data_IF_592391105700
#
_entry.id   IF_592391105700
#
_cell.length_a   1.000
_cell.length_b   1.000
_cell.length_c   1.000
_cell.angle_alpha   90.00
_cell.angle_beta   90.00
_cell.angle_gamma   90.00
#
_symmetry.space_group_name_H-M   'P 1'
#
loop_
_entity.id
_entity.type
_entity.pdbx_description
1 polymer ?
#
# COMPACT_ATOMS: atom_id res chain seq x y z
N UNK A 1 11.26 -12.25 18.00
CA UNK A 1 11.67 -13.63 18.45
C UNK A 1 12.75 -13.89 17.63
N UNK A 2 12.94 -15.45 18.28
CA UNK A 2 13.42 -16.82 17.38
C UNK A 2 12.75 -17.20 16.50
N UNK A 3 11.38 -16.95 16.81
CA UNK A 3 10.48 -17.50 15.60
C UNK A 3 9.76 -16.28 14.28
N UNK A 4 10.72 -15.29 14.65
CA UNK A 4 10.34 -14.49 13.31
C UNK A 4 11.39 -14.62 12.06
N UNK A 5 10.37 -15.17 11.15
CA UNK A 5 10.88 -15.59 9.78
C UNK A 5 11.36 -14.38 8.99
N UNK A 6 9.93 -13.27 8.26
CA UNK A 6 9.97 -12.49 7.75
C UNK A 6 9.71 -10.88 8.55
N UNK A 7 9.84 -10.22 7.75
CA UNK A 7 9.11 -8.68 8.07
C UNK A 7 8.50 -8.43 6.60
N UNK A 8 7.69 -7.37 6.46
CA UNK A 8 6.36 -6.99 5.62
C UNK A 8 6.49 -5.91 5.59
N UNK A 9 7.31 -4.71 5.30
CA UNK A 9 6.89 -3.25 5.29
C UNK A 9 5.89 -3.10 3.85
N UNK A 10 5.14 -2.55 4.57
CA UNK A 10 3.66 -1.82 3.30
C UNK A 10 4.24 -0.63 3.43
N UNK A 11 4.19 -0.15 2.33
CA UNK A 11 4.40 1.16 1.12
C UNK A 11 3.18 1.99 1.19
N UNK A 12 2.73 2.04 2.26
CA UNK A 12 1.37 2.71 2.73
C UNK A 12 1.30 4.28 1.53
N UNK A 13 0.18 4.40 0.79
CA UNK A 13 0.03 5.39 0.81
C UNK A 13 1.17 6.23 -0.53
N UNK A 14 1.36 5.38 -1.17
CA UNK A 14 1.72 6.04 -2.37
C UNK A 14 3.54 6.43 -1.83
N UNK A 15 4.06 6.25 -0.58
CA UNK A 15 5.71 6.18 0.03
C UNK A 15 5.95 5.14 0.54
N UNK A 16 7.46 5.36 0.25
CA UNK A 16 8.20 4.65 0.68
C UNK A 16 8.56 4.19 2.41
N UNK A 17 8.52 3.13 3.49
CA UNK A 17 9.08 3.16 4.48
C UNK A 17 10.92 3.26 4.36
N UNK A 18 11.19 3.40 5.68
CA UNK A 18 12.87 3.33 5.67
C UNK A 18 13.74 2.34 5.59
N UNK A 19 13.50 1.76 4.36
CA UNK A 19 13.85 1.07 3.59
C UNK A 19 15.33 0.48 3.81
N UNK A 20 16.49 1.00 3.74
CA UNK A 20 17.71 0.33 4.12
C UNK A 20 17.70 0.24 5.99
N UNK A 21 17.23 1.04 6.83
CA UNK A 21 17.42 0.42 8.13
C UNK A 21 16.64 -0.32 8.21
N UNK A 22 15.45 -1.17 7.74
CA UNK A 22 14.53 -2.21 7.60
C UNK A 22 15.39 -2.98 7.02
N UNK A 23 15.97 -3.03 5.74
CA UNK A 23 16.93 -3.81 5.43
C UNK A 23 18.10 -4.44 5.88
N UNK A 24 18.65 -3.51 6.48
CA UNK A 24 19.95 -4.02 7.38
C UNK A 24 19.62 -4.74 8.40
N UNK A 25 18.14 -4.44 9.18
CA UNK A 25 18.03 -4.87 10.46
C UNK A 25 17.61 -6.39 9.72
N UNK A 26 17.17 -6.53 9.00
CA UNK A 26 16.50 -8.02 7.78
C UNK A 26 17.71 -8.74 8.05
N UNK A 27 18.71 -8.17 6.94
CA UNK A 27 20.36 -8.64 6.40
C UNK A 27 20.55 -9.09 7.98
N UNK A 28 20.47 -8.70 8.95
CA UNK A 28 22.19 -8.58 10.46
C UNK A 28 21.29 -10.22 11.06
N UNK A 29 19.82 -10.33 10.81
CA UNK A 29 18.98 -10.86 11.27
C UNK A 29 18.64 -12.77 10.65
N UNK A 30 19.35 -12.73 9.51
CA UNK A 30 18.44 -13.63 8.55
C UNK A 30 17.42 -13.70 8.13
N UNK A 31 16.60 -12.46 8.66
CA UNK A 31 14.98 -12.57 8.20
C UNK A 31 14.81 -11.93 6.96
N UNK A 32 14.03 -12.62 5.85
CA UNK A 32 13.24 -12.22 4.60
C UNK A 32 12.75 -10.86 4.61
N UNK A 33 12.74 -10.02 3.97
CA UNK A 33 12.33 -8.76 3.48
C UNK A 33 11.64 -9.36 2.23
N UNK A 34 9.95 -8.86 2.72
CA UNK A 34 9.06 -9.12 1.56
C UNK A 34 8.72 -7.63 1.26
N UNK A 35 8.41 -6.78 -0.13
CA UNK A 35 7.40 -6.21 0.20
C UNK A 35 6.03 -5.91 -0.42
N UNK A 36 4.96 -4.91 0.27
CA UNK A 36 3.85 -4.82 -0.15
C UNK A 36 3.82 -3.26 -0.75
N UNK A 37 4.07 -3.11 -2.18
CA UNK A 37 4.19 -2.16 -2.72
C UNK A 37 2.83 -2.10 -3.49
N UNK A 38 1.65 -2.54 -3.14
CA UNK A 38 0.15 -2.35 -3.64
C UNK A 38 -0.67 -0.88 -4.01
N UNK A 39 0.08 0.09 -2.91
CA UNK A 39 -0.47 1.11 -2.91
C UNK A 39 0.41 2.09 -3.33
N UNK A 40 2.05 2.06 -4.00
CA UNK A 40 3.33 2.35 -4.26
C UNK A 40 3.57 2.26 -5.85
N UNK A 41 3.11 1.95 -6.12
CA UNK A 41 3.79 1.28 -8.05
C UNK A 41 3.81 2.56 -8.46
N UNK A 42 5.11 2.29 -8.76
CA UNK A 42 5.88 3.57 -9.76
C UNK A 42 6.76 4.45 -8.67
N UNK A 43 6.11 4.17 -7.03
CA UNK A 43 7.41 5.36 -6.65
C UNK A 43 8.72 4.13 -6.14
N UNK A 44 9.75 5.16 -6.21
CA UNK A 44 11.12 4.35 -5.82
C UNK A 44 12.06 4.61 -4.62
N UNK A 45 12.88 4.49 -4.31
CA UNK A 45 14.00 4.55 -2.99
C UNK A 45 15.01 4.77 -3.61
N UNK A 46 16.07 5.98 -3.51
CA UNK A 46 17.23 5.91 -4.04
C UNK A 46 17.48 5.64 -5.14
N UNK A 47 16.49 5.93 -6.22
CA UNK A 47 16.58 5.51 -7.56
C UNK A 47 16.10 4.21 -8.03
N UNK A 48 15.78 2.95 -7.51
CA UNK A 48 15.28 2.11 -7.60
C UNK A 48 14.09 1.62 -7.12
N UNK A 49 13.21 0.67 -7.51
CA UNK A 49 11.22 0.86 -7.55
C UNK A 49 10.90 0.05 -6.30
N UNK A 50 9.98 0.96 -5.90
CA UNK A 50 9.48 -0.16 -4.94
C UNK A 50 9.11 -1.14 -4.66
N UNK A 51 9.46 -2.48 -4.29
CA UNK A 51 8.97 -3.83 -4.37
C UNK A 51 10.57 -4.87 -4.66
N UNK A 52 11.52 -3.93 -4.96
CA UNK A 52 12.59 -4.46 -5.73
C UNK A 52 13.98 -4.79 -4.47
N UNK A 53 13.64 -4.15 -3.06
CA UNK A 53 14.65 -4.48 -2.03
C UNK A 53 14.92 -5.29 -1.01
N UNK A 54 13.77 -6.35 -1.01
CA UNK A 54 13.63 -7.41 -0.99
C UNK A 54 13.98 -8.40 -1.13
N UNK A 55 13.38 -10.15 -1.12
CA UNK A 55 13.51 -11.45 -1.73
C UNK A 55 12.23 -11.01 -2.76
N UNK A 56 11.02 -10.94 -2.36
CA UNK A 56 9.76 -10.56 -3.41
C UNK A 56 9.34 -9.16 -3.34
N UNK A 57 8.49 -8.62 -4.20
CA UNK A 57 7.62 -7.50 -3.72
C UNK A 57 6.23 -7.70 -4.68
N UNK A 58 5.07 -7.11 -3.70
CA UNK A 58 3.84 -7.68 -4.56
C UNK A 58 2.90 -6.18 -4.96
N UNK A 59 2.46 -5.91 -6.00
CA UNK A 59 2.00 -5.31 -6.29
C UNK A 59 0.00 -5.73 -6.59
N UNK A 60 -0.74 -4.85 -6.50
CA UNK A 60 -2.08 -5.07 -6.81
C UNK A 60 -2.74 -3.93 -7.59
N UNK A 61 -3.45 -4.90 -8.82
CA UNK A 61 -4.21 -4.18 -10.00
C UNK A 61 -5.55 -4.07 -9.78
N UNK A 62 -6.46 -3.67 -9.03
CA UNK A 62 -7.67 -4.03 -8.44
C UNK A 62 -8.26 -2.52 -8.95
N UNK A 63 -9.66 -2.44 -8.88
CA UNK A 63 -10.22 -1.38 -9.86
C UNK A 63 -9.73 -0.09 -9.14
N UNK A 64 -9.52 0.21 -7.96
CA UNK A 64 -8.94 1.22 -7.43
C UNK A 64 -7.59 2.03 -7.17
N UNK A 65 -6.50 1.01 -7.46
CA UNK A 65 -5.29 1.43 -7.76
C UNK A 65 -4.99 2.56 -8.71
N UNK A 66 -3.34 3.09 -8.31
CA UNK A 66 -2.69 3.77 -9.46
C UNK A 66 -2.81 3.36 -11.45
N UNK A 67 -2.77 1.86 -11.28
CA UNK A 67 -2.59 1.14 -12.47
C UNK A 67 -3.75 -0.32 -12.37
N UNK A 68 -4.64 -0.17 -12.88
CA UNK A 68 -5.90 -1.33 -12.74
C UNK A 68 -6.21 -2.83 -13.96
N UNK A 69 -6.06 -3.60 -13.45
CA UNK A 69 -6.66 -5.21 -14.36
C UNK A 69 -7.86 -4.87 -14.72
N UNK A 70 -8.75 -4.09 -13.37
CA UNK A 70 -10.28 -4.33 -13.14
C UNK A 70 -9.91 -5.37 -11.53
N UNK A 71 -9.39 -6.47 -12.37
CA UNK A 71 -9.09 -7.06 -10.71
C UNK A 71 -7.36 -8.28 -11.50
N UNK A 72 -6.59 -7.94 -10.05
CA UNK A 72 -5.21 -8.59 -10.83
C UNK A 72 -4.20 -8.24 -9.40
N UNK A 73 -2.93 -8.70 -9.57
CA UNK A 73 -1.73 -8.65 -9.02
C UNK A 73 -0.83 -8.88 -9.34
N UNK A 74 0.40 -8.62 -9.05
CA UNK A 74 2.52 -9.49 -9.46
C UNK A 74 2.81 -9.47 -8.31
N UNK A 75 3.96 -10.05 -8.38
CA UNK A 75 4.77 -10.67 -7.43
C UNK A 75 6.16 -10.60 -8.33
N UNK A 76 7.08 -9.88 -8.38
CA UNK A 76 8.27 -9.34 -8.36
C UNK A 76 9.59 -10.05 -7.74
N UNK A 77 10.08 -10.57 -8.33
CA UNK A 77 11.97 -11.01 -7.25
C UNK A 77 13.08 -10.70 -8.56
N UNK A 78 13.95 -10.63 -8.31
CA UNK A 78 15.32 -10.82 -9.09
C UNK A 78 15.85 -12.57 -8.81
N UNK A 79 14.87 -13.35 -7.48
CA UNK A 79 14.95 -14.65 -7.56
C UNK A 79 14.78 -15.68 -8.02
N UNK A 80 15.38 -16.56 -9.17
CA UNK A 80 14.41 -17.21 -10.13
C UNK A 80 14.03 -18.67 -9.26
N UNK A 81 14.60 -18.71 -8.25
CA UNK A 81 13.90 -19.78 -7.35
C UNK A 81 12.44 -19.35 -6.90
N UNK A 82 12.06 -18.29 -6.47
CA UNK A 82 11.12 -17.51 -6.18
C UNK A 82 9.87 -17.38 -7.12
N UNK A 83 10.85 -16.77 -8.41
CA UNK A 83 9.85 -16.47 -9.80
C UNK A 83 9.02 -18.07 -9.61
N UNK A 84 10.10 -19.00 -10.26
CA UNK A 84 9.65 -20.65 -10.67
C UNK A 84 8.41 -21.20 -9.63
N UNK A 85 8.80 -20.96 -8.52
CA UNK A 85 7.58 -21.61 -7.26
C UNK A 85 6.11 -20.54 -7.03
N UNK A 86 6.90 -19.62 -7.79
CA UNK A 86 5.64 -18.36 -7.71
C UNK A 86 4.31 -18.62 -8.73
N UNK A 87 4.94 -19.08 -10.07
CA UNK A 87 4.43 -19.27 -11.01
C UNK A 87 3.60 -20.62 -11.24
N UNK A 88 4.50 -21.35 -10.47
CA UNK A 88 3.55 -22.53 -10.09
C UNK A 88 2.83 -22.40 -9.46
N UNK A 89 3.13 -22.27 -8.08
CA UNK A 89 1.96 -22.38 -7.24
C UNK A 89 0.47 -21.45 -7.57
N UNK A 90 0.90 -20.52 -8.35
CA UNK A 90 -0.30 -20.00 -8.54
C UNK A 90 -1.45 -20.94 -9.76
N UNK A 91 -0.48 -21.29 -10.11
CA UNK A 91 -1.42 -22.26 -11.19
C UNK A 91 -0.98 -24.15 -11.22
N UNK A 92 -1.66 -24.47 -9.89
CA UNK A 92 -1.53 -25.76 -9.59
C UNK A 92 -0.83 -26.66 -9.46
N UNK A 93 0.55 -25.64 -9.58
CA UNK A 93 2.02 -26.54 -8.99
C UNK A 93 2.26 -26.73 -11.22
N UNK A 94 1.49 -26.29 -11.83
CA UNK A 94 2.72 -26.48 -13.64
C UNK A 94 3.76 -25.75 -13.55
N UNK A 95 4.33 -26.76 -14.08
CA UNK A 95 6.28 -26.09 -14.37
C UNK A 95 6.27 -25.00 -15.32
N UNK A 96 4.78 -25.45 -16.74
CA UNK A 96 5.10 -24.43 -17.57
C UNK A 96 5.70 -25.63 -18.63
N UNK A 97 6.42 -25.97 -18.92
CA UNK A 97 7.71 -27.05 -19.76
C UNK A 97 6.97 -27.76 -20.90
N UNK A 98 5.68 -28.08 -20.59
CA UNK A 98 4.86 -28.92 -21.49
C UNK A 98 4.58 -27.92 -23.23
N UNK A 99 5.31 -27.02 -23.28
CA UNK A 99 5.32 -26.66 -24.81
C UNK A 99 3.50 -26.40 -24.81
N UNK A 100 3.08 -26.58 -26.00
CA UNK A 100 1.89 -26.91 -26.51
C UNK A 100 0.58 -27.46 -25.83
N UNK A 101 0.96 -28.81 -25.34
CA UNK A 101 0.03 -29.32 -24.57
C UNK A 101 0.75 -29.50 -23.23
N UNK A 102 -0.65 -28.85 -22.81
CA UNK A 102 -0.40 -28.28 -21.51
C UNK A 102 -0.71 -29.76 -19.95
N UNK A 103 -1.50 -31.31 -20.74
CA UNK A 103 -1.36 -32.38 -20.18
C UNK A 103 -0.04 -32.34 -19.46
N UNK A 104 1.17 -32.16 -20.45
CA UNK A 104 2.28 -32.85 -20.34
C UNK A 104 3.32 -32.15 -19.42
N UNK A 105 2.69 -30.89 -18.65
CA UNK A 105 3.25 -30.30 -17.79
C UNK A 105 3.22 -31.34 -16.49
N UNK A 106 5.00 -30.91 -15.65
CA UNK A 106 4.59 -32.05 -14.27
C UNK A 106 3.90 -30.86 -13.28
N UNK A 107 3.61 -30.99 -11.84
CA UNK A 107 3.70 -30.50 -11.09
C UNK A 107 4.45 -30.68 -9.59
N UNK A 108 5.89 -30.06 -9.71
CA UNK A 108 6.46 -30.60 -8.50
C UNK A 108 6.47 -29.91 -7.09
N UNK A 109 5.24 -28.95 -6.99
CA UNK A 109 4.43 -28.65 -6.22
C UNK A 109 2.81 -28.88 -5.82
N UNK A 110 2.49 -28.43 -4.54
CA UNK A 110 1.18 -28.09 -4.60
C UNK A 110 0.90 -26.79 -4.80
N UNK A 111 0.15 -26.35 -5.79
CA UNK A 111 -0.77 -24.84 -5.46
C UNK A 111 -1.69 -24.98 -5.50
N UNK A 112 -2.63 -23.72 -6.29
CA UNK A 112 -3.77 -23.04 -5.95
C UNK A 112 -4.00 -22.71 -7.31
N UNK A 113 -5.30 -22.02 -7.42
CA UNK A 113 -5.48 -20.95 -8.94
C UNK A 113 -5.62 -19.54 -8.63
N UNK A 114 -4.65 -18.49 -8.98
CA UNK A 114 -4.57 -17.55 -8.81
C UNK A 114 -4.18 -16.70 -10.20
N UNK A 115 -4.20 -17.75 -11.34
CA UNK A 115 -3.99 -17.46 -12.60
C UNK A 115 -5.14 -15.84 -13.04
N UNK A 116 -4.64 -14.58 -13.54
CA UNK A 116 -5.24 -13.91 -14.21
C UNK A 116 -5.58 -13.92 -15.67
N UNK A 117 -7.15 -13.58 -16.24
CA UNK A 117 -7.12 -13.36 -16.88
C UNK A 117 -6.99 -12.62 -18.27
N UNK A 118 -6.43 -13.09 -19.79
CA UNK A 118 -6.10 -12.04 -20.76
C UNK A 118 -6.88 -11.02 -20.56
N UNK A 119 -8.20 -11.06 -20.64
CA UNK A 119 -8.77 -9.45 -20.49
C UNK A 119 -8.03 -8.64 -19.68
N UNK A 120 -8.16 -9.36 -18.36
CA UNK A 120 -7.46 -8.36 -16.68
C UNK A 120 -6.25 -8.36 -17.71
N UNK A 121 -5.59 -8.77 -17.95
CA UNK A 121 -4.02 -8.82 -18.17
C UNK A 121 -3.55 -7.52 -19.15
N UNK A 122 -4.77 -7.18 -20.17
CA UNK A 122 -4.35 -6.55 -21.58
C UNK A 122 -4.93 -5.07 -20.62
N UNK A 123 -6.11 -4.79 -20.28
CA UNK A 123 -6.78 -4.01 -18.94
C UNK A 123 -5.06 -3.31 -18.80
N UNK A 124 -4.89 -3.98 -17.62
CA UNK A 124 -3.23 -3.72 -16.70
C UNK A 124 -1.91 -3.26 -17.71
N UNK A 125 -2.11 -3.82 -18.79
CA UNK A 125 -1.00 -3.53 -20.10
C UNK A 125 -0.98 -1.87 -20.35
N UNK A 126 -2.07 -2.13 -21.11
CA UNK A 126 -2.71 -0.53 -21.54
C UNK A 126 -2.61 1.07 -20.61
N UNK A 127 -2.88 0.11 -19.14
CA UNK A 127 -3.12 1.02 -18.37
C UNK A 127 -1.47 1.43 -17.87
N UNK A 128 -1.01 0.59 -17.43
CA UNK A 128 0.90 0.78 -17.66
C UNK A 128 1.55 1.53 -18.19
N UNK A 129 1.12 1.23 -19.49
CA UNK A 129 1.40 2.07 -20.39
C UNK A 129 1.48 4.09 -20.43
N UNK A 130 0.50 4.16 -19.37
CA UNK A 130 -0.03 5.28 -19.06
C UNK A 130 1.06 5.56 -17.42
N UNK A 131 1.71 4.80 -16.76
CA UNK A 131 2.13 5.12 -15.40
C UNK A 131 3.13 6.41 -15.48
N UNK A 132 4.17 6.56 -16.66
CA UNK A 132 4.78 7.73 -16.44
C UNK A 132 3.53 9.27 -15.95
N UNK A 133 2.62 9.18 -16.67
CA UNK A 133 1.73 10.43 -17.11
C UNK A 133 0.89 10.35 -15.78
N UNK A 134 0.23 9.46 -15.28
CA UNK A 134 -0.33 9.01 -14.26
C UNK A 134 0.78 9.56 -12.92
N UNK A 135 1.73 9.41 -12.88
CA UNK A 135 2.70 9.81 -11.77
C UNK A 135 2.92 11.47 -11.82
N UNK A 136 3.36 11.98 -13.08
CA UNK A 136 3.54 13.52 -13.59
C UNK A 136 2.19 13.85 -13.10
N UNK A 137 0.78 14.12 -13.27
CA UNK A 137 -0.60 14.49 -12.09
C UNK A 137 -0.07 14.56 -11.12
N UNK A 138 0.05 13.08 -10.24
CA UNK A 138 -0.25 12.94 -8.68
C UNK A 138 0.66 13.62 -8.36
N UNK A 139 2.14 13.95 -8.75
CA UNK A 139 3.15 15.26 -8.10
C UNK A 139 2.79 16.33 -8.22
N UNK A 140 2.16 16.46 -9.75
CA UNK A 140 2.08 18.31 -9.17
C UNK A 140 1.18 18.33 -8.68
N UNK A 141 -0.07 17.54 -8.55
CA UNK A 141 -1.20 18.14 -7.81
C UNK A 141 -1.22 17.94 -6.29
N UNK A 142 -0.75 16.87 -6.15
CA UNK A 142 0.13 16.75 -4.50
C UNK A 142 0.93 18.01 -3.80
N UNK A 143 2.08 18.49 -4.86
CA UNK A 143 2.76 18.98 -4.84
C UNK A 143 2.30 20.78 -4.78
N UNK A 144 0.91 21.34 -5.06
CA UNK A 144 0.11 22.14 -5.15
C UNK A 144 -0.52 22.44 -3.95
N UNK A 145 -1.04 21.29 -3.83
CA UNK A 145 -1.92 21.58 -2.19
C UNK A 145 -0.97 21.60 -1.33
N UNK A 146 -0.07 20.61 -1.01
CA UNK A 146 1.14 20.50 0.26
C UNK A 146 1.48 21.97 0.18
N UNK A 147 1.84 22.74 -0.65
CA UNK A 147 2.52 24.13 -1.14
C UNK A 147 1.39 25.29 -0.29
N UNK A 148 0.67 25.23 -0.53
CA UNK A 148 -0.59 26.08 -0.14
C UNK A 148 -1.20 25.94 1.27
N UNK A 149 -0.85 24.80 1.88
CA UNK A 149 -0.70 24.49 3.17
C UNK A 149 0.07 24.14 4.37
N UNK A 150 1.19 24.26 3.56
CA UNK A 150 2.94 25.00 4.39
C UNK A 150 2.66 25.71 5.49
N UNK A 151 1.94 27.11 4.95
CA UNK A 151 1.83 28.03 6.47
C UNK A 151 0.65 27.99 7.56
N UNK A 152 -0.09 26.93 7.08
CA UNK A 152 -1.12 26.50 8.01
C UNK A 152 -0.38 26.19 9.77
N UNK A 153 -0.99 27.03 10.20
CA UNK A 153 -0.45 26.94 11.90
C UNK A 153 -0.48 25.58 12.21
N UNK A 154 0.45 24.31 12.80
CA UNK A 154 0.38 23.72 13.58
C UNK A 154 -0.32 22.09 12.23
N UNK A 155 -0.23 22.60 11.14
CA UNK A 155 -0.34 21.28 9.97
C UNK A 155 1.40 20.94 10.01
N UNK A 156 1.12 19.28 9.76
CA UNK A 156 2.85 19.30 9.95
C UNK A 156 2.73 17.76 8.59
N UNK A 157 3.78 17.35 8.13
CA UNK A 157 3.38 16.58 6.59
C UNK A 157 4.33 15.30 7.13
N UNK A 158 3.70 13.89 6.53
CA UNK A 158 4.42 12.60 6.57
C UNK A 158 5.82 12.90 5.84
N UNK A 159 6.55 12.44 6.68
CA UNK A 159 7.90 12.39 6.58
C UNK A 159 8.48 11.30 5.53
N UNK A 160 9.07 11.91 4.27
CA UNK A 160 9.77 11.13 3.16
C UNK A 160 10.64 10.73 3.20
N UNK A 161 11.29 9.21 3.48
CA UNK A 161 12.68 8.68 3.45
C UNK A 161 13.44 9.18 2.04
N UNK A 162 12.74 9.64 1.25
CA UNK A 162 13.44 9.51 -0.51
C UNK A 162 12.09 10.59 -1.06
N UNK A 163 12.07 12.04 -1.07
CA UNK A 163 10.97 12.26 -1.35
C UNK A 163 11.18 12.15 -3.16
N UNK A 164 11.50 12.48 -3.75
CA UNK A 164 11.63 12.15 -5.25
C UNK A 164 11.42 11.30 -5.75
N UNK A 165 11.19 10.34 -4.68
CA UNK A 165 10.85 8.62 -5.24
C UNK A 165 9.26 8.41 -4.78
N UNK A 166 8.21 9.23 -4.18
CA UNK A 166 7.49 9.67 -3.95
C UNK A 166 6.47 9.84 -5.20
N UNK A 167 5.68 8.74 -4.64
CA UNK A 167 4.54 8.39 -6.04
C UNK A 167 3.18 9.35 -6.07
N UNK A 168 3.26 10.30 -5.12
CA UNK A 168 2.47 11.37 -4.73
C UNK A 168 0.90 10.98 -4.57
N UNK A 169 0.19 9.46 -4.18
CA UNK A 169 -1.16 8.70 -4.86
C UNK A 169 -1.86 9.84 -3.89
N UNK A 170 -1.47 9.90 -2.37
CA UNK A 170 -2.01 10.76 -1.13
C UNK A 170 -1.07 11.75 -0.73
N UNK A 171 -1.44 12.92 -0.18
CA UNK A 171 -0.82 13.38 0.58
C UNK A 171 -1.25 13.69 1.60
N UNK A 172 -0.54 13.47 2.94
CA UNK A 172 -0.60 13.13 4.29
C UNK A 172 0.02 13.83 5.14
N UNK A 173 -1.05 14.44 5.91
CA UNK A 173 -0.43 15.23 7.05
C UNK A 173 -1.23 15.30 8.49
N UNK A 174 -0.65 16.25 9.32
CA UNK A 174 -1.23 15.59 10.79
C UNK A 174 -1.27 17.21 11.59
N UNK A 175 -2.61 16.71 12.66
CA UNK A 175 -2.89 17.78 13.01
C UNK A 175 -2.08 18.01 14.15
N UNK A 176 -2.28 18.99 15.49
CA UNK A 176 -1.57 18.75 16.71
C UNK A 176 -1.90 17.83 17.62
N UNK A 177 -3.33 17.49 17.94
CA UNK A 177 -4.17 16.65 18.32
C UNK A 177 -5.40 15.66 17.72
N UNK A 178 -5.80 14.40 18.24
CA UNK A 178 -6.66 13.99 17.82
C UNK A 178 -8.13 14.76 17.65
N UNK A 179 -8.43 15.33 18.63
CA UNK A 179 -9.68 16.10 18.75
C UNK A 179 -9.88 17.04 17.11
N UNK A 180 -8.32 17.71 17.09
CA UNK A 180 -8.25 19.04 15.77
C UNK A 180 -8.15 17.90 14.62
N UNK A 181 -7.93 17.05 14.68
CA UNK A 181 -7.94 15.75 13.49
C UNK A 181 -9.16 15.59 13.05
N UNK A 182 -10.39 15.00 14.21
CA UNK A 182 -11.33 14.63 13.99
C UNK A 182 -12.12 15.91 13.33
N UNK A 183 -12.16 16.97 14.18
CA UNK A 183 -12.90 18.41 13.52
C UNK A 183 -12.19 18.77 12.40
N UNK A 184 -10.93 18.96 11.85
CA UNK A 184 -10.20 19.21 10.45
C UNK A 184 -11.59 17.96 9.16
N UNK A 185 -11.08 16.77 9.39
CA UNK A 185 -11.69 15.62 8.44
C UNK A 185 -13.51 16.01 8.29
N UNK A 186 -13.93 16.09 9.66
CA UNK A 186 -15.52 16.76 9.21
C UNK A 186 -15.64 18.24 8.46
N UNK A 187 -14.51 19.14 8.59
CA UNK A 187 -14.68 20.61 8.00
C UNK A 187 -14.25 20.62 6.62
N UNK A 188 -12.71 19.54 6.12
CA UNK A 188 -12.56 19.22 5.47
C UNK A 188 -13.51 18.44 3.98
N UNK A 189 -13.91 17.64 4.19
CA UNK A 189 -15.65 17.14 4.08
C UNK A 189 -16.85 18.08 3.64
N UNK A 190 -16.90 18.51 5.03
CA UNK A 190 -17.97 19.77 4.39
C UNK A 190 -17.58 21.00 3.49
N UNK A 191 -16.48 20.93 2.82
CA UNK A 191 -16.33 22.01 2.03
C UNK A 191 -15.74 21.61 0.48
N UNK A 192 -15.58 20.22 0.64
CA UNK A 192 -15.82 19.60 -0.98
C UNK A 192 -14.18 19.42 -1.11
N UNK A 193 -13.23 19.00 0.16
CA UNK A 193 -11.84 18.35 0.27
C UNK A 193 -11.34 17.38 1.15
N UNK A 194 -12.51 16.08 1.09
CA UNK A 194 -12.50 14.81 2.11
C UNK A 194 -11.30 14.47 1.85
N UNK A 195 -11.00 14.10 3.25
CA UNK A 195 -9.69 13.36 3.74
C UNK A 195 -9.76 11.82 4.22
N UNK A 196 -9.13 10.91 3.96
CA UNK A 196 -9.44 9.77 4.90
C UNK A 196 -8.87 9.85 6.41
N UNK A 197 -9.84 9.58 7.46
CA UNK A 197 -8.95 9.60 8.33
C UNK A 197 -8.92 7.60 8.94
N UNK A 198 -7.84 7.76 9.09
CA UNK A 198 -7.77 5.96 8.94
C UNK A 198 -7.96 5.60 10.73
N UNK A 199 -7.48 6.31 11.60
CA UNK A 199 -7.85 6.01 12.61
C UNK A 199 -8.88 5.38 13.08
N UNK A 200 -10.23 6.28 12.53
CA UNK A 200 -11.44 5.54 12.55
C UNK A 200 -11.57 4.84 11.63
N UNK A 201 -11.46 4.28 10.65
CA UNK A 201 -11.57 3.68 9.69
C UNK A 201 -11.92 2.03 9.98
N UNK A 202 -12.39 1.64 9.23
CA UNK A 202 -12.48 0.04 9.44
C UNK A 202 -11.86 -1.23 8.86
N UNK A 203 -11.19 -0.11 7.60
CA UNK A 203 -10.17 -1.63 6.65
C UNK A 203 -8.69 -1.39 7.10
N UNK A 204 -8.36 -0.08 7.13
CA UNK A 204 -6.91 0.29 7.13
C UNK A 204 -6.23 0.29 8.60
N UNK A 205 -6.95 0.25 9.48
CA UNK A 205 -6.25 0.80 11.20
C UNK A 205 -6.84 -0.53 12.16
N UNK A 206 -5.97 -1.15 12.50
CA UNK A 206 -6.16 -2.18 13.66
C UNK A 206 -7.44 -2.16 14.54
N UNK A 207 -7.71 -0.43 14.94
CA UNK A 207 -8.49 -0.62 16.36
C UNK A 207 -9.63 -0.65 15.70
N UNK A 208 -10.07 -1.00 14.67
CA UNK A 208 -11.42 -1.40 13.91
C UNK A 208 -11.63 -2.33 13.45
N UNK A 209 -10.46 -3.86 13.45
CA UNK A 209 -10.71 -4.79 12.90
C UNK A 209 -11.09 -5.97 14.12
N UNK A 210 -12.60 -5.68 14.47
CA UNK A 210 -13.03 -6.32 15.25
C UNK A 210 -13.20 -7.81 15.07
N UNK A 211 -13.28 -8.11 13.41
CA UNK A 211 -13.35 -9.62 13.15
C UNK A 211 -12.10 -10.49 13.51
N UNK A 212 -10.60 -9.40 13.51
CA UNK A 212 -9.56 -9.92 13.43
C UNK A 212 -9.42 -10.30 15.26
N UNK A 213 -10.02 -9.18 16.02
CA UNK A 213 -9.10 -9.23 17.37
C UNK A 213 -10.38 -10.45 17.84
N UNK A 214 -11.31 -10.80 17.36
CA UNK A 214 -12.66 -12.11 17.66
C UNK A 214 -12.37 -12.77 16.83
N UNK A 215 -11.59 -12.47 16.01
CA UNK A 215 -11.72 -14.16 15.10
C UNK A 215 -12.52 -14.64 14.68
N UNK A 216 -13.41 -13.98 14.02
CA UNK A 216 -14.93 -13.98 13.72
C UNK A 216 -14.72 -14.33 11.67
N UNK A 217 -14.86 -15.60 11.96
CA UNK A 217 -14.49 -16.66 10.81
C UNK A 217 -15.99 -17.78 10.53
N UNK A 218 -15.84 -17.88 9.12
CA UNK A 218 -17.12 -19.07 9.38
C UNK A 218 -16.75 -20.79 9.62
N UNK A 219 -15.15 -20.69 9.21
CA UNK A 219 -14.39 -21.81 9.52
C UNK A 219 -13.08 -21.89 10.36
N UNK A 220 -12.56 -22.57 11.07
CA UNK A 220 -11.21 -22.56 11.99
C UNK A 220 -10.22 -22.62 10.94
N UNK A 221 -9.16 -21.20 11.16
CA UNK A 221 -8.11 -21.03 10.03
C UNK A 221 -7.37 -21.99 10.43
N UNK A 222 -6.05 -22.25 9.74
CA UNK A 222 -4.76 -22.92 9.89
C UNK A 222 -4.40 -23.00 11.18
N UNK A 223 -4.03 -21.27 11.29
CA UNK A 223 -3.21 -20.70 11.96
C UNK A 223 -3.82 -20.78 13.51
N UNK A 224 -4.81 -21.07 13.82
CA UNK A 224 -5.50 -21.45 14.66
C UNK A 224 -5.22 -22.56 15.20
N UNK A 225 -4.62 -23.59 14.40
CA UNK A 225 -3.73 -24.88 15.34
C UNK A 225 -2.27 -24.22 15.84
N UNK A 226 -1.83 -23.09 15.54
CA UNK A 226 -0.64 -23.05 16.61
C UNK A 226 -1.13 -22.83 18.12
N UNK A 227 -0.45 -23.51 18.70
CA UNK A 227 -0.27 -23.24 20.01
C UNK A 227 0.12 -22.21 21.02
N UNK A 228 0.65 -21.29 20.08
CA UNK A 228 1.33 -19.60 20.38
C UNK A 228 0.82 -18.79 19.49
N UNK A 229 -0.53 -18.22 19.54
CA UNK A 229 -1.37 -17.63 18.64
C UNK A 229 -1.18 -15.98 19.20
N UNK A 230 -0.65 -15.24 18.76
CA UNK A 230 -0.70 -13.81 19.55
C UNK A 230 -1.98 -13.35 19.96
N UNK A 231 -1.90 -12.62 21.05
CA UNK A 231 -3.35 -12.31 21.25
C UNK A 231 -3.59 -11.06 20.47
N UNK A 232 -4.36 -11.49 19.95
CA UNK A 232 -4.68 -10.29 18.51
C UNK A 232 -6.29 -9.41 19.45
N UNK A 233 -6.49 -9.56 20.32
CA UNK A 233 -7.21 -8.33 21.14
C UNK A 233 -6.74 -7.47 22.33
N UNK A 234 -5.41 -7.71 22.29
CA UNK A 234 -4.84 -7.23 23.46
C UNK A 234 -3.52 -6.62 23.43
N UNK A 235 -2.83 -6.04 21.71
CA UNK A 235 -2.22 -6.00 21.35
C UNK A 235 -1.98 -4.08 21.78
N UNK A 236 -1.01 -4.09 21.69
CA UNK A 236 -0.72 -2.44 22.19
C UNK A 236 -0.05 -1.91 21.25
N UNK A 237 -0.61 -0.76 20.67
CA UNK A 237 0.66 -0.04 19.34
C UNK A 237 0.58 1.53 19.82
N UNK A 238 0.93 1.86 20.71
CA UNK A 238 1.15 2.75 21.53
C UNK A 238 1.60 4.31 20.47
N UNK A 239 3.11 4.02 19.43
CA UNK A 239 3.15 4.65 18.98
C UNK A 239 2.95 5.03 17.35
N UNK A 240 2.54 3.93 17.41
CA UNK A 240 1.50 3.97 16.26
C UNK A 240 0.05 4.52 15.99
N UNK A 241 -0.43 4.54 17.64
CA UNK A 241 -1.67 5.66 17.69
C UNK A 241 -1.30 6.99 18.00
N UNK A 242 -0.45 7.42 18.71
CA UNK A 242 0.18 8.59 18.28
C UNK A 242 0.42 9.57 17.00
N UNK A 243 0.51 8.78 16.22
CA UNK A 243 0.58 9.50 15.16
C UNK A 243 -0.98 8.87 14.59
N UNK A 244 -1.26 7.73 13.93
CA UNK A 244 -2.83 7.47 12.98
C UNK A 244 -3.82 8.57 13.87
N UNK A 245 -4.03 8.48 15.03
CA UNK A 245 -4.88 9.27 15.52
C UNK A 245 -4.90 11.24 15.30
N UNK A 246 -3.69 11.27 14.68
CA UNK A 246 -3.32 12.57 14.34
C UNK A 246 -3.16 13.02 12.56
N UNK A 247 -3.37 11.90 11.57
CA UNK A 247 -3.28 11.65 10.53
C UNK A 247 -4.49 12.06 9.73
N UNK A 248 -4.23 12.72 9.29
CA UNK A 248 -5.51 13.12 7.49
C UNK A 248 -4.62 12.76 6.05
N UNK A 249 -5.17 11.81 5.29
CA UNK A 249 -4.91 11.69 4.05
C UNK A 249 -5.91 12.10 2.91
N UNK A 250 -5.50 12.65 2.17
CA UNK A 250 -6.02 13.28 1.12
C UNK A 250 -5.90 12.51 -0.37
N UNK A 251 -6.82 11.49 -0.83
CA UNK A 251 -6.27 11.18 -2.36
C UNK A 251 -5.96 11.84 -3.26
N UNK A 252 -4.99 12.29 -4.03
CA UNK A 252 -4.30 13.18 -5.18
C UNK A 252 -5.19 12.12 -6.31
N UNK A 253 -6.08 12.57 -7.11
CA UNK A 253 -6.52 12.48 -8.04
C UNK A 253 -6.16 13.03 -9.58
N UNK A 254 -6.41 11.98 -10.39
CA UNK A 254 -5.85 12.06 -11.43
C UNK A 254 -7.00 13.61 -12.21
N UNK A 255 -8.15 13.40 -12.16
CA UNK A 255 -9.10 14.28 -12.98
C UNK A 255 -9.32 15.65 -12.87
N UNK A 256 -8.84 15.90 -11.72
CA UNK A 256 -8.67 17.50 -11.51
C UNK A 256 -8.51 18.47 -12.17
N UNK A 257 -9.30 19.15 -12.96
CA UNK A 257 -8.75 20.33 -13.97
C UNK A 257 -8.30 21.41 -12.68
N UNK A 258 -7.64 22.43 -13.55
CA UNK A 258 -7.11 24.06 -12.78
C UNK A 258 -8.47 24.02 -12.09
N UNK A 259 -9.60 24.35 -12.04
CA UNK A 259 -10.40 24.87 -12.01
C UNK A 259 -11.35 24.18 -10.22
N UNK A 260 -10.64 22.81 -10.57
CA UNK A 260 -10.78 22.10 -9.80
C UNK A 260 -9.65 21.94 -7.96
N UNK A 261 -8.60 21.77 -8.98
CA UNK A 261 -7.67 22.13 -7.91
C UNK A 261 -7.38 23.39 -7.11
N UNK A 262 -7.71 25.00 -7.71
CA UNK A 262 -8.25 26.07 -7.08
C UNK A 262 -9.32 25.91 -6.15
N UNK A 263 -10.45 25.17 -6.42
CA UNK A 263 -11.77 25.22 -5.42
C UNK A 263 -10.99 24.46 -4.68
N UNK A 264 -10.14 23.24 -4.52
CA UNK A 264 -9.89 22.22 -3.90
C UNK A 264 -8.74 22.76 -2.48
N UNK A 265 -7.96 23.71 -3.35
CA UNK A 265 -6.79 24.46 -2.41
C UNK A 265 -7.78 25.63 -1.40
N UNK A 266 -8.40 26.37 -2.15
CA UNK A 266 -9.51 27.14 -1.39
C UNK A 266 -10.59 26.58 -0.03
N UNK A 267 -11.16 25.12 -0.37
CA UNK A 267 -11.64 24.66 0.29
C UNK A 267 -10.81 24.04 1.75
N UNK A 268 -9.49 23.77 0.89
CA UNK A 268 -8.38 23.29 2.52
C UNK A 268 -8.26 24.10 3.40
N UNK A 269 -7.84 25.06 2.62
CA UNK A 269 -7.37 27.12 3.71
C UNK A 269 -8.83 27.09 4.18
N UNK A 270 -10.22 26.74 3.81
CA UNK A 270 -11.18 27.78 4.65
C UNK A 270 -11.52 26.48 5.22
N UNK A 271 -10.81 25.17 5.73
CA UNK A 271 -11.30 24.20 6.26
C UNK A 271 -10.44 24.16 7.85
N UNK A 272 -9.13 24.65 7.20
CA UNK A 272 -8.05 24.33 8.18
C UNK A 272 -7.31 25.83 8.80
N UNK A 273 -7.34 27.16 8.40
CA UNK A 273 -6.98 28.00 8.93
C UNK A 273 -8.30 28.48 9.53
#
# INVERSE_FOLDING_TARGET
>A
TSRTKAVVPVHMCGAMARIDEIKAFCDKKGLVLLEDACQSLGASFKGSHLGTFGKAGCFSFDAVKTVTCGEGGGIITNDEDIYTRCHQYADHGHDHLGGPDRGADDHPIIGTNYRISELNAAVGLAQLGKLDRILEIQKKNKAAIKDAMKEIKGVTFRALPDPDGDSATFLNFFMPTQDQAEQAAKKLAKNGAPCAYWYNNNWHYYKKWHHLKEMKRAARLPFELSADLPDYAGLVLEQSEEIMKRTLSMQIMLSWTPDDMDKRIQAVLTALT
#
